data_IF_459440147012
#
_entry.id   IF_459440147012
#
_cell.length_a   1.000
_cell.length_b   1.000
_cell.length_c   1.000
_cell.angle_alpha   90.00
_cell.angle_beta   90.00
_cell.angle_gamma   90.00
#
_symmetry.space_group_name_H-M   'P 1'
#
loop_
_entity.id
_entity.type
_entity.pdbx_description
1 polymer ?
#
# COMPACT_ATOMS: atom_id res chain seq x y z
N UNK A 1 -11.31 10.41 28.51
CA UNK A 1 -10.41 9.73 28.76
C UNK A 1 -9.75 8.62 27.21
N UNK A 2 -10.77 9.37 26.19
CA UNK A 2 -10.57 8.39 25.16
C UNK A 2 -10.03 9.14 23.88
N UNK A 3 -9.32 10.29 24.15
CA UNK A 3 -8.10 11.19 23.31
C UNK A 3 -6.88 10.66 23.13
N UNK A 4 -6.13 9.86 24.24
CA UNK A 4 -4.56 9.17 24.19
C UNK A 4 -4.18 8.41 23.21
N UNK A 5 -5.27 7.18 23.17
CA UNK A 5 -5.14 6.30 22.44
C UNK A 5 -4.93 6.28 21.21
N UNK A 6 -5.50 7.02 20.66
CA UNK A 6 -5.00 7.48 19.25
C UNK A 6 -3.79 8.25 18.82
N UNK A 7 -3.57 9.08 19.37
CA UNK A 7 -2.16 9.86 19.20
C UNK A 7 -0.75 8.81 19.32
N UNK A 8 -0.93 7.70 20.10
CA UNK A 8 0.05 6.63 20.37
C UNK A 8 -0.29 5.83 19.39
N UNK A 9 -0.95 5.55 18.51
CA UNK A 9 -1.34 4.75 17.25
C UNK A 9 -0.37 5.06 15.95
N UNK A 10 -0.16 6.74 16.22
CA UNK A 10 0.16 6.98 14.29
C UNK A 10 1.62 7.33 15.04
N UNK A 11 2.43 7.42 16.21
CA UNK A 11 3.70 7.67 16.80
C UNK A 11 4.38 6.34 15.88
N UNK A 12 3.97 5.09 16.23
CA UNK A 12 4.88 4.52 15.85
C UNK A 12 4.79 3.60 14.27
N UNK A 13 3.85 3.74 13.67
CA UNK A 13 3.58 4.29 12.05
C UNK A 13 4.60 5.04 11.24
N UNK A 14 6.10 4.56 10.94
CA UNK A 14 7.01 5.25 10.57
C UNK A 14 7.42 5.03 9.34
N UNK A 15 7.12 3.91 8.63
CA UNK A 15 8.06 3.38 6.90
C UNK A 15 6.58 3.51 6.21
N UNK A 16 7.20 3.45 4.90
CA UNK A 16 6.79 3.35 3.29
C UNK A 16 6.49 1.85 3.24
N UNK A 17 5.53 1.12 2.55
CA UNK A 17 5.55 -0.01 2.05
C UNK A 17 4.90 0.73 0.51
N UNK A 18 5.89 -0.39 -0.27
CA UNK A 18 5.55 -0.54 -1.64
C UNK A 18 5.55 -1.75 -2.19
N UNK A 19 4.27 -1.98 -3.44
CA UNK A 19 3.59 -3.33 -3.99
C UNK A 19 3.93 -2.44 -5.60
N UNK A 20 4.57 -3.32 -5.79
CA UNK A 20 5.09 -1.93 -7.98
C UNK A 20 5.59 -2.90 -8.37
N UNK A 21 5.83 -2.16 -10.02
CA UNK A 21 7.09 -2.86 -10.90
C UNK A 21 8.36 -2.48 -10.42
N UNK A 22 9.66 -3.07 -11.13
CA UNK A 22 10.91 -2.61 -10.80
C UNK A 22 10.97 -1.42 -11.05
N UNK A 23 10.65 -0.75 -12.05
CA UNK A 23 10.91 0.71 -12.24
C UNK A 23 10.48 1.62 -11.03
N UNK A 24 9.31 1.27 -10.31
CA UNK A 24 8.75 1.93 -9.40
C UNK A 24 9.45 1.52 -7.87
N UNK A 25 9.34 0.83 -7.44
CA UNK A 25 10.29 0.21 -6.47
C UNK A 25 11.46 0.58 -6.61
N UNK A 26 12.21 0.74 -7.37
CA UNK A 26 13.70 0.81 -7.70
C UNK A 26 14.03 2.71 -7.19
N UNK A 27 12.63 3.09 -8.25
CA UNK A 27 12.86 4.72 -7.92
C UNK A 27 12.68 4.92 -7.00
N UNK A 28 11.52 3.97 -6.19
CA UNK A 28 11.29 4.66 -4.17
C UNK A 28 12.57 3.86 -3.57
N UNK A 29 12.83 3.07 -3.68
CA UNK A 29 14.01 2.67 -2.84
C UNK A 29 15.37 3.49 -3.16
N UNK A 30 15.86 4.27 -3.90
CA UNK A 30 16.37 5.39 -3.84
C UNK A 30 16.09 6.33 -3.41
N UNK A 31 14.88 6.99 -3.06
CA UNK A 31 14.55 7.84 -2.17
C UNK A 31 14.83 7.53 -0.78
N UNK A 32 14.87 6.20 -0.72
CA UNK A 32 15.27 5.90 0.73
C UNK A 32 14.34 5.26 1.64
N UNK A 33 13.25 5.12 1.28
CA UNK A 33 12.07 4.60 1.66
C UNK A 33 12.52 2.94 2.02
N UNK A 34 13.33 2.50 1.38
CA UNK A 34 13.66 0.48 1.58
C UNK A 34 13.83 0.61 3.29
N UNK A 35 13.14 0.00 4.12
CA UNK A 35 13.52 -1.06 5.06
C UNK A 35 13.42 -2.60 5.40
N UNK A 36 14.48 -3.02 6.00
CA UNK A 36 14.36 -4.59 5.91
C UNK A 36 14.98 -4.53 7.94
N UNK A 37 13.50 -5.12 8.03
CA UNK A 37 13.05 -5.29 9.74
C UNK A 37 14.46 -6.61 10.05
N UNK A 38 14.95 -5.96 11.88
CA UNK A 38 15.82 -6.97 11.94
C UNK A 38 15.52 -7.85 12.54
N UNK A 39 15.90 -9.26 12.48
CA UNK A 39 15.89 -10.23 13.21
C UNK A 39 15.80 -12.00 12.45
N UNK A 40 15.67 -12.49 12.88
CA UNK A 40 15.44 -14.23 11.93
C UNK A 40 14.25 -14.06 10.74
N UNK A 41 12.99 -13.29 11.21
CA UNK A 41 12.19 -12.70 10.31
C UNK A 41 12.56 -11.60 9.68
N UNK A 42 13.16 -11.44 8.83
CA UNK A 42 13.58 -10.41 7.74
C UNK A 42 12.83 -10.12 7.41
N UNK A 43 11.51 -8.83 7.37
CA UNK A 43 10.32 -8.65 6.51
C UNK A 43 10.82 -7.63 5.89
N UNK A 44 10.73 -7.28 4.56
CA UNK A 44 11.03 -6.05 4.05
C UNK A 44 9.80 -5.55 3.74
N UNK A 45 9.61 -4.05 3.33
CA UNK A 45 8.92 -3.20 3.00
C UNK A 45 8.24 -2.62 1.36
N UNK A 46 8.89 -3.66 0.83
CA UNK A 46 8.92 -3.50 -0.37
C UNK A 46 8.94 -5.53 -1.27
N UNK A 47 7.72 -5.27 -2.42
CA UNK A 47 7.76 -6.08 -3.02
C UNK A 47 8.01 -5.81 -4.70
N UNK A 48 8.54 -6.02 -5.38
CA UNK A 48 8.62 -5.83 -6.70
C UNK A 48 7.98 -7.30 -7.44
N UNK A 49 6.86 -7.24 -8.30
CA UNK A 49 6.11 -7.56 -8.89
C UNK A 49 6.23 -7.41 -10.90
N UNK A 50 6.14 -8.83 -10.82
CA UNK A 50 6.49 -8.84 -12.43
C UNK A 50 5.25 -9.89 -13.34
N UNK A 51 5.67 -10.07 -14.57
CA UNK A 51 4.20 -10.76 -15.11
C UNK A 51 4.20 -12.20 -14.71
N UNK A 52 4.89 -12.90 -13.97
CA UNK A 52 5.03 -14.10 -13.38
C UNK A 52 4.91 -14.19 -11.74
N UNK A 53 4.64 -13.29 -11.12
CA UNK A 53 4.01 -12.87 -9.75
C UNK A 53 2.74 -13.27 -9.94
N UNK A 54 2.50 -14.07 -9.13
CA UNK A 54 0.81 -14.66 -8.87
C UNK A 54 0.63 -13.24 -7.88
N UNK A 55 -1.42 -13.71 -8.55
CA UNK A 55 -2.07 -12.53 -7.44
C UNK A 55 -2.29 -13.20 -6.46
N UNK A 56 -1.98 -14.61 -6.10
CA UNK A 56 -2.00 -14.76 -3.87
C UNK A 56 -0.71 -14.29 -3.73
N UNK A 57 0.32 -14.26 -4.10
CA UNK A 57 1.93 -13.38 -3.47
C UNK A 57 1.64 -12.31 -3.26
N UNK A 58 0.73 -11.04 -4.43
CA UNK A 58 0.62 -9.91 -4.18
C UNK A 58 -0.55 -9.67 -2.66
N UNK A 59 -1.26 -10.39 -2.84
CA UNK A 59 -2.30 -10.19 -1.63
C UNK A 59 -2.01 -10.88 -0.63
N UNK A 60 -1.02 -11.89 -0.35
CA UNK A 60 -0.55 -12.11 1.01
C UNK A 60 0.35 -11.36 1.30
N UNK A 61 1.02 -10.42 0.53
CA UNK A 61 1.97 -9.54 0.41
C UNK A 61 1.26 -8.49 1.27
N UNK A 62 0.00 -7.63 0.38
CA UNK A 62 -0.86 -6.60 0.90
C UNK A 62 -1.00 -7.48 2.75
N UNK A 63 -1.48 -8.18 2.34
CA UNK A 63 -2.27 -8.64 3.79
C UNK A 63 -0.71 -8.81 5.19
N UNK A 64 0.08 -8.80 4.63
CA UNK A 64 1.91 -8.97 5.95
C UNK A 64 1.73 -7.41 5.82
N UNK A 65 1.80 -6.23 5.20
CA UNK A 65 1.55 -4.89 4.99
C UNK A 65 0.53 -4.35 6.15
N UNK A 66 -0.76 -4.16 5.98
CA UNK A 66 -1.57 -3.80 6.86
C UNK A 66 -1.99 -4.72 7.78
N UNK A 67 -1.38 -5.86 8.27
CA UNK A 67 -1.08 -6.14 9.89
C UNK A 67 -0.35 -5.86 10.83
N UNK A 68 1.35 -5.04 9.95
CA UNK A 68 2.09 -4.60 10.53
C UNK A 68 2.02 -2.88 10.93
N UNK A 69 2.58 -2.79 12.73
CA UNK A 69 1.68 -1.83 12.82
C UNK A 69 2.71 -0.66 12.79
N UNK A 70 4.22 -0.92 12.04
CA UNK A 70 5.37 0.24 11.55
C UNK A 70 4.78 0.51 10.33
N UNK A 71 3.95 0.53 9.52
CA UNK A 71 3.54 0.70 8.50
C UNK A 71 2.37 1.83 8.60
N UNK A 72 3.25 2.92 7.78
CA UNK A 72 1.86 4.29 7.71
C UNK A 72 1.12 4.27 6.33
N UNK A 73 1.84 4.51 5.53
CA UNK A 73 1.36 4.05 4.15
C UNK A 73 1.61 2.84 3.22
N UNK A 74 0.54 2.71 2.40
CA UNK A 74 1.52 1.43 1.32
C UNK A 74 1.34 1.97 0.05
N UNK A 75 2.06 2.28 -0.72
CA UNK A 75 1.99 2.76 -2.07
C UNK A 75 2.15 1.32 -2.94
N UNK A 76 0.79 1.52 -3.61
CA UNK A 76 0.58 0.25 -4.51
C UNK A 76 0.38 0.91 -6.45
N UNK A 77 0.89 0.52 -7.45
CA UNK A 77 0.34 0.84 -8.20
C UNK A 77 -1.18 0.35 -8.87
N UNK A 78 -1.17 1.25 -9.51
CA UNK A 78 -2.47 0.90 -10.41
C UNK A 78 -3.12 -0.03 -10.94
N UNK A 79 -2.33 -0.84 -11.78
CA UNK A 79 -2.19 -1.81 -12.41
C UNK A 79 -2.29 -3.12 -11.46
N UNK A 80 -1.79 -2.68 -10.35
CA UNK A 80 -1.26 -4.35 -9.49
C UNK A 80 -2.29 -4.05 -8.80
N UNK A 81 -2.73 -3.31 -7.95
CA UNK A 81 -4.45 -2.54 -7.23
C UNK A 81 -5.24 -3.46 -8.07
N UNK A 82 -5.55 -3.23 -9.32
CA UNK A 82 -6.41 -3.98 -10.11
C UNK A 82 -6.74 -5.41 -9.98
N UNK A 83 -5.13 -6.10 -9.39
CA UNK A 83 -5.28 -7.59 -9.61
C UNK A 83 -5.36 -8.22 -8.37
N UNK A 84 -5.94 -7.24 -7.44
CA UNK A 84 -5.91 -7.93 -5.37
C UNK A 84 -7.52 -7.05 -5.42
N UNK A 85 -8.59 -6.31 -6.49
CA UNK A 85 -9.20 -4.80 -6.34
C UNK A 85 -10.25 -5.45 -4.83
N UNK A 86 -10.61 -6.83 -4.98
CA UNK A 86 -11.61 -7.34 -3.58
C UNK A 86 -10.97 -7.02 -2.72
N UNK A 87 -9.47 -7.35 -2.60
CA UNK A 87 -9.24 -7.15 -0.62
C UNK A 87 -8.95 -5.28 -0.56
N UNK A 88 -8.42 -4.89 -1.49
CA UNK A 88 -8.33 -3.31 -1.37
C UNK A 88 -9.66 -2.92 -1.04
N UNK A 89 -10.37 -3.05 -1.79
CA UNK A 89 -12.10 -2.40 -1.31
C UNK A 89 -12.28 -2.61 -0.09
N UNK A 90 -12.46 -4.53 0.69
CA UNK A 90 -12.87 -4.73 1.12
C UNK A 90 -11.86 -4.21 3.07
N UNK A 91 -10.60 -3.38 2.74
CA UNK A 91 -9.78 -2.89 3.48
C UNK A 91 -10.98 -1.28 3.64
N UNK A 92 -10.94 -1.23 5.32
CA UNK A 92 -11.64 0.39 5.55
C UNK A 92 -10.96 0.81 6.71
N UNK A 93 -10.00 0.25 7.29
CA UNK A 93 -9.44 0.91 8.12
C UNK A 93 -8.64 2.21 7.67
N UNK A 94 -8.51 3.27 8.82
CA UNK A 94 -7.83 4.34 8.47
C UNK A 94 -5.99 3.82 8.37
N UNK A 95 -5.43 2.87 8.85
CA UNK A 95 -4.08 2.82 8.98
C UNK A 95 -3.77 1.28 8.85
N UNK A 96 -2.63 1.17 7.24
CA UNK A 96 -1.94 1.84 6.91
C UNK A 96 -2.45 2.39 5.56
N UNK A 97 -2.62 3.55 5.64
CA UNK A 97 -3.24 4.07 4.35
C UNK A 97 -2.69 3.65 2.79
N UNK A 98 -3.72 3.12 2.07
CA UNK A 98 -3.53 2.83 0.99
C UNK A 98 -3.56 3.89 -0.34
N UNK A 99 -2.59 4.15 -1.23
CA UNK A 99 -2.67 5.04 -2.73
C UNK A 99 -1.96 4.17 -3.52
N UNK A 100 -2.85 4.53 -4.27
CA UNK A 100 -2.67 4.07 -5.50
C UNK A 100 -1.78 4.72 -6.75
N UNK A 101 -0.40 4.72 -7.29
CA UNK A 101 0.10 5.75 -7.83
C UNK A 101 0.58 5.10 -9.42
N UNK A 102 0.12 5.66 -10.42
CA UNK A 102 0.29 5.69 -11.63
C UNK A 102 2.14 4.66 -11.97
N UNK A 103 2.16 3.81 -13.03
CA UNK A 103 3.57 2.99 -13.26
C UNK A 103 3.99 4.03 -14.44
N UNK A 104 5.48 3.31 -15.03
CA UNK A 104 6.16 3.93 -15.65
C UNK A 104 5.19 3.42 -16.97
N UNK A 105 4.66 2.21 -17.73
CA UNK A 105 4.00 1.99 -18.61
C UNK A 105 1.94 2.12 -18.88
N UNK A 106 1.91 2.22 -17.64
CA UNK A 106 0.52 2.17 -16.63
C UNK A 106 0.06 3.96 -16.16
N UNK A 107 -0.63 4.75 -16.92
CA UNK A 107 -1.14 6.11 -16.86
C UNK A 107 -2.14 5.67 -15.58
N UNK A 108 -2.54 6.68 -14.75
CA UNK A 108 -3.35 6.91 -13.76
C UNK A 108 -4.74 6.65 -14.43
N UNK A 109 -5.51 6.03 -14.24
CA UNK A 109 -7.06 6.17 -14.49
C UNK A 109 -7.78 6.40 -12.80
N UNK A 110 -8.39 7.63 -12.83
CA UNK A 110 -8.97 8.09 -11.65
C UNK A 110 -10.01 7.50 -11.15
N UNK A 111 -10.91 6.69 -12.66
CA UNK A 111 -12.21 5.91 -12.05
C UNK A 111 -12.06 4.69 -11.41
N UNK A 112 -11.26 4.14 -11.45
CA UNK A 112 -10.55 2.84 -11.15
C UNK A 112 -10.05 3.18 -9.56
N UNK A 113 -9.88 4.49 -8.90
CA UNK A 113 -9.01 4.68 -7.75
C UNK A 113 -10.68 4.49 -6.67
N UNK A 114 -10.09 3.45 -5.44
CA UNK A 114 -11.02 3.46 -4.41
C UNK A 114 -11.83 4.49 -3.50
N UNK A 115 -10.53 5.38 -3.46
CA UNK A 115 -10.19 6.81 -2.41
C UNK A 115 -11.21 7.72 -3.40
N UNK A 116 -11.26 7.78 -4.95
CA UNK A 116 -12.21 8.95 -5.68
C UNK A 116 -13.17 8.64 -5.51
N UNK A 117 -13.61 7.19 -5.72
CA UNK A 117 -14.97 6.36 -5.66
C UNK A 117 -15.49 6.59 -4.99
N UNK A 118 -14.87 6.52 -3.27
CA UNK A 118 -15.34 7.15 -2.49
C UNK A 118 -15.76 8.57 -2.06
N UNK A 119 -15.39 9.66 -2.30
CA UNK A 119 -15.23 10.77 -2.67
C UNK A 119 -16.58 11.13 -3.47
N UNK A 120 -16.73 10.77 -4.53
CA UNK A 120 -17.78 10.86 -5.72
C UNK A 120 -18.94 10.49 -4.83
N UNK A 121 -18.78 9.47 -4.21
CA UNK A 121 -20.41 9.19 -3.59
C UNK A 121 -20.96 9.81 -2.61
N UNK A 122 -19.67 10.36 -1.96
CA UNK A 122 -19.76 11.37 -0.60
C UNK A 122 -20.24 12.84 -1.18
N UNK A 123 -20.21 13.26 -2.72
CA UNK A 123 -20.62 14.27 -3.21
C UNK A 123 -21.49 14.44 -3.94
N UNK A 124 -22.52 13.04 -4.06
CA UNK A 124 -23.43 12.52 -4.72
C UNK A 124 -23.72 12.88 -6.03
N UNK A 125 -22.31 12.66 -6.65
CA UNK A 125 -22.06 11.86 -8.26
C UNK A 125 -21.78 10.45 -8.27
#
# INVERSE_FOLDING_TARGET
MAASTSQQEYKDRQFLAVIGDEDSVTGLLLAGIGHVTSGADAQKNFLVVDNKTDNATIESTFDKFIERKDIAIILINQHVADKIRHRIDTYTAAFPTILEIPSKDHPYDPEKDSVLRRVRRLFGE
#
